data_IF_938472228151
#
_entry.id   IF_938472228151
#
_cell.length_a   1.000
_cell.length_b   1.000
_cell.length_c   1.000
_cell.angle_alpha   90.00
_cell.angle_beta   90.00
_cell.angle_gamma   90.00
#
_symmetry.space_group_name_H-M   'P 1'
#
loop_
_entity.id
_entity.type
_entity.pdbx_description
1 polymer ?
#
# COMPACT_ATOMS: atom_id res chain seq x y z
N UNK A 1 -19.93 -7.26 25.70
CA UNK A 1 -20.00 -7.39 23.85
C UNK A 1 -19.37 -9.30 24.06
N UNK A 2 -18.34 -9.44 23.11
CA UNK A 2 -17.84 -10.50 23.42
C UNK A 2 -17.61 -11.32 24.91
N UNK A 3 -16.93 -10.40 25.32
CA UNK A 3 -16.66 -11.10 26.81
C UNK A 3 -18.05 -11.60 27.31
N UNK A 4 -19.03 -11.24 27.40
CA UNK A 4 -20.51 -11.17 27.83
C UNK A 4 -21.08 -11.81 27.46
N UNK A 5 -20.91 -12.79 25.89
CA UNK A 5 -21.16 -13.13 24.76
C UNK A 5 -22.93 -12.52 24.41
N UNK A 6 -22.68 -11.33 24.46
CA UNK A 6 -23.90 -10.28 23.56
C UNK A 6 -23.34 -10.05 22.08
N UNK A 7 -21.80 -10.21 21.90
CA UNK A 7 -21.63 -10.40 20.32
C UNK A 7 -21.21 -11.45 20.23
N UNK A 8 -21.51 -11.96 19.26
CA UNK A 8 -20.88 -13.61 18.63
C UNK A 8 -19.03 -13.16 18.99
N UNK A 9 -18.61 -14.52 19.14
CA UNK A 9 -16.82 -14.47 19.61
C UNK A 9 -16.65 -15.07 18.13
N UNK A 10 -16.94 -15.39 16.90
CA UNK A 10 -16.14 -15.45 16.23
C UNK A 10 -17.56 -15.28 14.81
N UNK A 11 -17.17 -15.12 13.31
CA UNK A 11 -17.63 -14.80 12.22
C UNK A 11 -18.20 -13.22 11.89
N UNK A 12 -18.74 -12.81 11.04
CA UNK A 12 -18.89 -11.56 10.43
C UNK A 12 -20.22 -11.34 10.97
N UNK A 13 -19.25 -9.60 11.31
CA UNK A 13 -20.51 -9.39 12.40
C UNK A 13 -21.63 -8.21 11.19
N UNK A 14 -22.21 -8.85 10.62
CA UNK A 14 -23.60 -8.89 9.97
C UNK A 14 -24.73 -7.83 10.50
N UNK A 15 -25.15 -7.06 9.52
CA UNK A 15 -26.10 -6.13 9.67
C UNK A 15 -27.32 -7.04 10.90
N UNK A 16 -27.58 -7.62 10.20
CA UNK A 16 -28.54 -9.51 11.00
C UNK A 16 -27.85 -9.54 11.88
N UNK A 17 -26.58 -9.89 12.58
CA UNK A 17 -26.09 -10.13 13.69
C UNK A 17 -25.60 -9.31 14.82
N UNK A 18 -25.74 -7.96 14.03
CA UNK A 18 -25.30 -6.69 15.19
C UNK A 18 -26.80 -5.99 15.87
N UNK A 19 -27.37 -5.99 14.65
CA UNK A 19 -28.96 -5.21 14.81
C UNK A 19 -29.39 -5.44 16.23
N UNK A 20 -29.47 -6.76 16.52
CA UNK A 20 -30.39 -7.20 17.86
C UNK A 20 -29.29 -6.61 18.61
N UNK A 21 -28.52 -6.54 18.74
CA UNK A 21 -27.16 -6.58 19.94
C UNK A 21 -27.48 -4.78 20.09
N UNK A 22 -27.65 -4.08 19.34
CA UNK A 22 -27.61 -2.89 19.35
C UNK A 22 -29.11 -2.96 19.80
N UNK A 23 -30.16 -3.11 19.25
CA UNK A 23 -31.58 -2.81 19.91
C UNK A 23 -31.87 -3.04 21.26
N UNK A 24 -30.91 -4.87 21.89
CA UNK A 24 -31.13 -4.77 23.21
C UNK A 24 -30.15 -3.81 24.25
N UNK A 25 -28.76 -3.32 23.37
CA UNK A 25 -28.44 -2.74 24.15
C UNK A 25 -28.77 -1.48 24.22
N UNK A 26 -29.85 -0.39 23.65
CA UNK A 26 -30.25 0.95 23.65
C UNK A 26 -31.96 0.92 23.93
N UNK A 27 -32.13 -0.49 24.09
CA UNK A 27 -33.43 -0.59 24.98
C UNK A 27 -34.62 -0.21 23.46
N UNK A 28 -34.41 -0.73 22.43
CA UNK A 28 -34.86 -0.28 21.08
C UNK A 28 -36.03 -1.56 20.84
N UNK A 29 -37.54 -0.92 20.12
CA UNK A 29 -38.39 -2.01 19.87
C UNK A 29 -37.80 -3.30 19.05
N UNK A 30 -38.00 -4.15 18.42
CA UNK A 30 -37.26 -5.12 17.72
C UNK A 30 -37.77 -5.01 16.12
N UNK A 31 -36.99 -4.44 15.45
CA UNK A 31 -37.37 -4.03 14.19
C UNK A 31 -36.93 -5.36 12.73
N UNK A 32 -38.32 -5.31 11.22
CA UNK A 32 -37.69 -6.42 10.76
C UNK A 32 -36.71 -5.93 10.10
N UNK A 33 -35.71 -6.80 9.82
CA UNK A 33 -34.79 -6.46 8.65
C UNK A 33 -35.26 -7.16 7.56
N UNK A 34 -34.86 -5.95 6.74
CA UNK A 34 -34.85 -6.78 5.15
C UNK A 34 -33.41 -7.04 5.24
N UNK A 35 -33.53 -8.47 4.66
CA UNK A 35 -31.73 -9.03 4.49
C UNK A 35 -31.31 -7.99 3.50
N UNK A 36 -29.96 -7.71 3.92
CA UNK A 36 -28.67 -6.75 3.34
C UNK A 36 -29.08 -7.39 1.98
N UNK A 37 -29.05 -6.69 0.78
CA UNK A 37 -29.36 -7.31 -0.53
C UNK A 37 -27.84 -7.44 -0.42
N UNK A 38 -27.46 -8.34 -0.93
CA UNK A 38 -26.00 -9.25 -0.65
C UNK A 38 -25.65 -7.94 -2.07
N UNK A 39 -24.64 -6.98 -1.82
CA UNK A 39 -24.22 -6.31 -3.06
C UNK A 39 -23.11 -7.22 -2.94
N UNK A 40 -22.73 -7.43 -4.48
CA UNK A 40 -21.36 -7.62 -5.15
C UNK A 40 -20.22 -7.36 -4.02
N UNK A 41 -20.07 -7.99 -3.26
CA UNK A 41 -18.70 -8.25 -2.23
C UNK A 41 -18.21 -7.62 -2.77
N UNK A 42 -17.45 -5.92 -2.52
CA UNK A 42 -16.73 -4.73 -3.25
C UNK A 42 -15.41 -5.78 -2.92
N UNK A 43 -14.66 -6.00 -3.33
CA UNK A 43 -12.89 -6.14 -2.96
C UNK A 43 -12.29 -5.17 -1.96
N UNK A 44 -11.67 -5.79 -0.85
CA UNK A 44 -11.14 -4.79 -0.06
C UNK A 44 -9.77 -4.33 -0.87
N UNK A 45 -9.87 -2.73 -1.39
CA UNK A 45 -9.26 -2.36 -2.05
C UNK A 45 -8.29 -0.94 -1.29
N UNK A 46 -7.40 -0.10 -1.43
CA UNK A 46 -6.61 0.84 -1.74
C UNK A 46 -7.65 2.23 -1.26
N UNK A 47 -7.21 2.71 -0.67
CA UNK A 47 -8.25 4.32 -0.36
C UNK A 47 -7.88 5.02 -1.73
N UNK A 48 -8.98 6.34 -2.23
CA UNK A 48 -8.69 6.93 -3.50
C UNK A 48 -7.05 7.90 -3.00
N UNK A 49 -6.37 7.70 -3.71
CA UNK A 49 -5.41 8.59 -3.51
C UNK A 49 -3.88 7.98 -1.76
N UNK A 50 -4.35 6.93 -1.51
CA UNK A 50 -3.22 6.39 -1.55
C UNK A 50 -2.00 6.11 -1.94
N UNK A 51 -0.67 6.63 -0.99
CA UNK A 51 0.68 6.25 -2.02
C UNK A 51 1.05 5.20 -2.06
N UNK A 52 0.09 3.83 -1.42
CA UNK A 52 0.64 2.79 -1.36
C UNK A 52 0.02 2.35 -2.94
N UNK A 53 -0.78 2.68 -3.78
CA UNK A 53 -1.35 2.15 -4.96
C UNK A 53 -0.31 2.95 -5.61
N UNK A 54 0.30 4.07 -5.84
CA UNK A 54 1.21 4.70 -6.46
C UNK A 54 2.32 3.81 -6.58
N UNK A 55 3.19 3.56 -5.46
CA UNK A 55 4.42 2.57 -5.08
C UNK A 55 3.87 1.38 -5.72
N UNK A 56 2.86 0.55 -6.19
CA UNK A 56 2.50 -0.57 -6.07
C UNK A 56 2.66 -0.18 -7.97
N UNK A 57 1.92 0.29 -8.32
CA UNK A 57 1.54 1.07 -9.77
C UNK A 57 3.48 0.78 -10.23
N UNK A 58 3.80 1.73 -10.10
CA UNK A 58 5.38 1.96 -10.35
C UNK A 58 6.10 0.49 -9.97
N UNK A 59 5.68 0.16 -9.30
CA UNK A 59 6.53 -1.39 -8.80
C UNK A 59 6.28 -2.12 -10.07
N UNK A 60 4.86 -2.33 -10.34
CA UNK A 60 4.25 -3.57 -11.27
C UNK A 60 5.14 -3.09 -12.54
N UNK A 61 4.74 -1.65 -13.09
CA UNK A 61 5.36 -1.21 -14.57
C UNK A 61 6.70 -1.45 -14.37
N UNK A 62 7.64 -0.93 -13.38
CA UNK A 62 8.85 -1.12 -13.74
C UNK A 62 9.22 -2.70 -13.91
N UNK A 63 8.75 -3.63 -13.26
CA UNK A 63 8.93 -5.21 -13.24
C UNK A 63 8.04 -6.16 -13.33
N UNK A 64 7.06 -6.12 -14.54
CA UNK A 64 6.12 -6.62 -14.63
C UNK A 64 6.37 -8.31 -14.50
N UNK A 65 8.02 -9.21 -14.54
CA UNK A 65 7.94 -10.70 -14.39
C UNK A 65 8.34 -10.77 -13.10
N UNK A 66 8.59 -9.16 -12.28
CA UNK A 66 8.89 -9.65 -10.88
C UNK A 66 8.33 -10.55 -9.92
N UNK A 67 9.21 -10.26 -8.75
CA UNK A 67 8.56 -11.41 -7.99
C UNK A 67 7.99 -10.55 -6.82
N UNK A 68 6.98 -10.38 -5.70
CA UNK A 68 6.22 -9.09 -5.38
C UNK A 68 5.87 -9.54 -3.77
N UNK A 69 7.15 -10.66 -2.89
CA UNK A 69 6.60 -10.85 -1.45
C UNK A 69 6.58 -9.70 -0.65
N UNK A 70 5.63 -10.10 0.14
CA UNK A 70 4.78 -8.68 1.02
C UNK A 70 4.71 -9.20 2.17
N UNK A 71 3.79 -8.33 3.15
CA UNK A 71 3.68 -8.45 4.47
C UNK A 71 2.11 -8.33 4.98
N UNK A 72 1.82 -8.27 6.25
CA UNK A 72 0.57 -8.17 6.31
C UNK A 72 0.43 -6.80 6.85
N UNK A 73 -0.63 -6.27 6.39
CA UNK A 73 -0.70 -4.50 6.35
C UNK A 73 -1.34 -3.94 4.99
N UNK A 74 -1.93 -2.93 4.98
CA UNK A 74 -2.96 -2.05 4.32
C UNK A 74 -2.19 -2.79 2.51
N UNK A 75 -0.77 -2.98 2.43
CA UNK A 75 -0.23 -3.38 1.44
C UNK A 75 -0.48 -4.59 1.08
N UNK A 76 -1.19 -5.16 2.32
CA UNK A 76 -1.57 -6.73 1.50
C UNK A 76 -2.61 -6.30 0.56
N UNK A 77 -3.51 -4.97 0.10
CA UNK A 77 -4.50 -5.13 -0.49
C UNK A 77 -3.34 -4.70 -2.27
N UNK A 78 -2.15 -4.59 -2.40
CA UNK A 78 -1.11 -4.43 -3.12
C UNK A 78 -1.64 -5.85 -4.31
N UNK A 79 -2.34 -7.07 -3.62
CA UNK A 79 -2.75 -8.18 -4.12
C UNK A 79 -3.73 -8.02 -5.13
N UNK A 80 -4.74 -7.15 -5.10
CA UNK A 80 -5.62 -6.95 -6.24
C UNK A 80 -5.05 -6.15 -7.18
N UNK A 81 -4.18 -5.31 -7.25
CA UNK A 81 -3.07 -4.33 -8.37
C UNK A 81 -1.81 -5.42 -8.87
N UNK A 82 -2.14 -7.00 -8.27
CA UNK A 82 -0.99 -7.92 -9.29
C UNK A 82 0.29 -7.32 -8.52
N UNK A 83 0.74 -6.73 -7.65
CA UNK A 83 1.73 -6.03 -7.12
C UNK A 83 2.33 -6.72 -5.63
N UNK A 84 1.39 -8.07 -4.82
CA UNK A 84 1.53 -8.99 -4.07
C UNK A 84 1.71 -10.09 -4.38
N UNK A 85 2.55 -11.22 -4.63
CA UNK A 85 2.90 -12.87 -4.82
C UNK A 85 2.17 -13.20 -3.84
N UNK A 86 3.08 -12.93 -2.56
CA UNK A 86 2.92 -13.78 -1.43
C UNK A 86 3.00 -13.03 -0.23
N UNK A 87 1.96 -13.38 0.81
CA UNK A 87 1.69 -12.75 1.81
C UNK A 87 1.91 -13.91 3.21
N UNK A 88 2.22 -14.04 4.41
CA UNK A 88 2.16 -15.04 5.42
C UNK A 88 1.88 -14.49 6.57
N UNK A 89 2.73 -13.29 7.60
CA UNK A 89 2.67 -13.07 8.51
C UNK A 89 3.40 -11.66 8.37
N UNK A 90 3.35 -10.74 9.84
CA UNK A 90 4.00 -9.80 9.82
C UNK A 90 5.47 -9.93 9.70
N UNK A 91 6.59 -9.46 8.68
CA UNK A 91 8.09 -9.27 8.83
C UNK A 91 8.11 -10.92 8.05
N UNK A 92 7.54 -11.33 7.56
CA UNK A 92 7.99 -12.35 6.29
C UNK A 92 8.27 -12.05 5.24
N UNK A 93 8.22 -10.79 4.58
CA UNK A 93 8.29 -10.28 2.73
C UNK A 93 9.67 -10.22 2.80
N UNK A 94 10.60 -9.83 4.00
CA UNK A 94 12.00 -9.40 3.71
C UNK A 94 12.56 -11.29 3.55
N UNK A 95 12.18 -11.86 4.72
CA UNK A 95 13.03 -13.69 4.58
C UNK A 95 12.58 -14.27 3.48
N UNK A 96 11.18 -14.31 2.79
CA UNK A 96 10.92 -14.69 1.30
C UNK A 96 11.62 -13.93 0.83
N UNK A 97 11.98 -12.82 0.29
CA UNK A 97 12.37 -12.35 -0.71
C UNK A 97 14.32 -12.95 -0.70
N UNK A 98 14.75 -12.63 0.02
CA UNK A 98 15.77 -13.49 0.88
C UNK A 98 16.19 -15.16 0.45
N UNK A 99 14.80 -15.48 0.57
CA UNK A 99 15.33 -17.07 0.43
C UNK A 99 14.50 -17.21 -1.09
N UNK A 100 13.77 -16.61 -2.10
CA UNK A 100 13.43 -16.70 -3.48
C UNK A 100 14.72 -16.10 -4.17
N UNK A 101 15.73 -14.85 -3.71
CA UNK A 101 17.07 -14.60 -3.82
C UNK A 101 18.01 -16.33 -4.34
N UNK A 102 18.30 -16.66 -3.22
CA UNK A 102 19.05 -17.70 -2.69
C UNK A 102 18.43 -18.99 -3.56
N UNK A 103 16.99 -19.42 -3.87
CA UNK A 103 16.61 -20.28 -4.53
C UNK A 103 17.16 -20.32 -5.93
N UNK A 104 16.77 -19.45 -6.76
CA UNK A 104 17.02 -18.43 -8.06
C UNK A 104 18.51 -18.61 -7.99
N UNK A 105 19.67 -18.28 -7.54
CA UNK A 105 21.26 -18.12 -7.07
C UNK A 105 21.72 -19.67 -7.25
N UNK A 106 21.01 -20.39 -6.96
CA UNK A 106 21.65 -22.35 -6.79
C UNK A 106 20.86 -22.74 -7.99
N UNK A 107 19.89 -22.39 -8.75
CA UNK A 107 19.19 -23.27 -9.51
C UNK A 107 19.08 -22.34 -11.53
N UNK A 108 19.06 -21.41 -11.31
CA UNK A 108 18.41 -20.30 -12.25
C UNK A 108 19.88 -19.46 -12.64
N UNK A 109 19.65 -19.58 -14.55
CA UNK A 109 20.75 -18.76 -14.84
C UNK A 109 20.34 -17.38 -14.80
N UNK A 110 18.82 -16.95 -14.83
CA UNK A 110 18.58 -15.38 -14.75
C UNK A 110 17.79 -15.02 -13.35
N UNK A 111 18.00 -14.29 -12.01
CA UNK A 111 17.37 -14.17 -10.91
C UNK A 111 16.20 -13.07 -11.64
N UNK A 112 15.11 -13.16 -11.48
CA UNK A 112 13.75 -12.26 -12.03
C UNK A 112 14.51 -10.82 -11.00
N UNK A 113 13.67 -10.18 -11.39
CA UNK A 113 13.83 -8.86 -9.79
C UNK A 113 12.78 -9.36 -9.02
N UNK A 114 13.17 -8.92 -7.81
CA UNK A 114 12.74 -9.36 -6.66
C UNK A 114 12.18 -8.11 -5.84
N UNK A 115 11.19 -7.71 -5.41
CA UNK A 115 10.53 -6.48 -5.08
C UNK A 115 9.90 -7.10 -3.58
N UNK A 116 10.41 -6.78 -2.17
CA UNK A 116 10.17 -6.96 -1.08
C UNK A 116 9.04 -5.49 -0.88
N UNK A 117 8.09 -5.93 -0.11
CA UNK A 117 7.27 -4.75 0.43
C UNK A 117 6.71 -5.02 1.75
N UNK A 118 7.12 -4.01 2.61
CA UNK A 118 6.53 -4.01 4.23
C UNK A 118 6.59 -2.13 4.33
N UNK A 119 5.64 -2.18 5.38
CA UNK A 119 4.86 -1.32 6.48
C UNK A 119 5.85 -0.66 6.96
N UNK A 120 6.13 0.50 7.48
CA UNK A 120 6.32 0.97 8.73
C UNK A 120 6.45 0.61 10.06
N UNK A 121 4.90 0.11 10.38
CA UNK A 121 4.59 -0.21 11.57
C UNK A 121 5.33 -2.01 11.19
N UNK A 122 5.09 -2.47 10.42
CA UNK A 122 5.90 -4.12 10.46
C UNK A 122 7.55 -4.01 10.56
N UNK A 123 7.54 -3.03 9.97
CA UNK A 123 9.30 -2.84 9.74
C UNK A 123 9.93 -2.69 11.18
N UNK A 124 9.27 -1.65 11.93
CA UNK A 124 9.91 -1.69 13.18
C UNK A 124 9.25 -3.11 14.36
N UNK A 125 7.90 -3.64 13.99
CA UNK A 125 7.61 -4.75 14.48
C UNK A 125 8.49 -6.27 14.45
N UNK A 126 9.12 -6.51 12.88
CA UNK A 126 9.80 -7.67 12.82
C UNK A 126 10.68 -7.81 11.75
N UNK A 127 10.49 -6.37 10.41
CA UNK A 127 11.40 -6.05 9.54
C UNK A 127 12.92 -6.22 10.08
N UNK A 128 13.29 -5.34 10.93
CA UNK A 128 14.60 -4.99 10.58
C UNK A 128 15.73 -6.24 11.68
N UNK A 129 15.00 -7.39 11.99
CA UNK A 129 16.22 -8.51 12.53
C UNK A 129 16.48 -9.15 11.02
N UNK A 130 14.61 -9.24 10.34
CA UNK A 130 15.00 -9.74 9.11
C UNK A 130 16.26 -9.34 8.00
N UNK A 131 15.75 -7.75 7.85
CA UNK A 131 16.89 -7.10 7.04
C UNK A 131 18.15 -6.83 7.26
N UNK A 132 18.60 -7.12 8.99
CA UNK A 132 20.32 -7.56 9.62
C UNK A 132 20.36 -8.82 8.93
N UNK A 133 19.88 -9.75 8.55
CA UNK A 133 19.85 -11.46 8.34
C UNK A 133 20.15 -11.29 6.65
N UNK A 134 19.23 -10.47 6.08
CA UNK A 134 19.67 -10.35 4.66
C UNK A 134 20.58 -9.75 3.98
N UNK A 135 21.49 -8.64 4.58
CA UNK A 135 22.22 -7.86 4.52
C UNK A 135 23.72 -8.69 4.75
N UNK A 136 23.79 -9.40 6.45
CA UNK A 136 24.81 -10.60 6.63
C UNK A 136 24.95 -11.36 5.58
N UNK A 137 24.04 -11.93 5.23
CA UNK A 137 24.17 -13.16 4.37
C UNK A 137 24.43 -12.84 2.55
N UNK A 138 24.33 -11.67 2.53
CA UNK A 138 24.60 -11.62 0.85
C UNK A 138 23.59 -11.22 -0.03
N UNK A 139 22.02 -11.34 0.71
CA UNK A 139 21.05 -11.60 -0.30
C UNK A 139 20.82 -10.08 -1.42
N UNK A 140 20.27 -10.53 -2.42
CA UNK A 140 19.77 -8.88 -3.59
C UNK A 140 18.76 -8.96 -3.28
N UNK A 141 17.99 -8.10 -3.37
CA UNK A 141 16.87 -7.95 -3.84
C UNK A 141 16.15 -6.30 -3.46
N UNK A 142 15.07 -5.97 -4.11
CA UNK A 142 14.77 -4.65 -3.63
C UNK A 142 14.06 -4.53 -2.43
N UNK A 143 13.71 -3.96 -1.25
CA UNK A 143 13.34 -3.32 -0.82
C UNK A 143 12.63 -2.10 -0.34
N UNK A 144 10.95 -2.24 -0.28
CA UNK A 144 10.51 -0.95 -0.27
C UNK A 144 10.10 -0.68 0.82
N UNK A 145 10.34 -0.41 1.87
CA UNK A 145 9.18 0.55 2.77
C UNK A 145 8.28 1.48 2.66
N UNK A 146 6.85 1.06 2.64
CA UNK A 146 5.70 2.12 2.62
C UNK A 146 5.66 2.86 3.74
N UNK A 147 6.13 3.90 4.10
CA UNK A 147 6.29 4.81 5.23
C UNK A 147 5.06 5.60 5.37
N UNK A 148 3.61 5.31 5.55
CA UNK A 148 2.75 5.86 6.23
C UNK A 148 2.88 6.54 7.21
N UNK A 149 3.43 6.57 7.78
CA UNK A 149 3.24 6.87 9.25
C UNK A 149 2.61 6.99 10.09
N UNK A 150 1.58 5.85 9.86
CA UNK A 150 0.88 4.96 10.64
C UNK A 150 0.38 3.75 10.66
N UNK A 151 -0.26 3.22 12.22
CA UNK A 151 -0.58 1.58 11.59
C UNK A 151 -1.82 1.51 11.09
N UNK A 152 -2.71 2.32 9.91
CA UNK A 152 -3.34 2.32 9.73
C UNK A 152 -4.39 1.74 9.44
N UNK A 153 -4.21 0.28 9.24
CA UNK A 153 -6.18 -0.83 9.03
C UNK A 153 -5.98 -1.12 10.40
N UNK A 154 -5.06 -1.19 11.70
CA UNK A 154 -5.44 -1.60 12.99
C UNK A 154 -6.25 -0.65 13.47
N UNK A 155 -6.28 0.97 13.21
CA UNK A 155 -7.19 2.52 13.95
C UNK A 155 -6.01 3.10 14.08
N UNK A 156 -5.18 3.60 13.12
CA UNK A 156 -4.20 4.33 13.32
C UNK A 156 -3.56 4.96 14.74
N UNK A 157 -2.65 3.33 14.76
CA UNK A 157 -1.68 3.42 15.84
C UNK A 157 -0.46 3.99 15.93
N UNK A 158 0.30 5.13 16.77
CA UNK A 158 1.32 5.35 16.45
C UNK A 158 2.70 4.91 15.99
N UNK A 159 3.36 5.07 15.20
CA UNK A 159 4.50 4.16 15.17
C UNK A 159 5.23 4.96 15.84
N UNK A 160 6.47 4.32 16.25
CA UNK A 160 8.31 4.49 16.47
C UNK A 160 8.46 5.80 15.92
N UNK A 161 8.10 5.83 14.93
CA UNK A 161 8.87 7.67 14.27
C UNK A 161 8.00 8.51 14.85
N UNK A 162 6.90 8.51 15.23
CA UNK A 162 5.91 10.01 15.41
C UNK A 162 7.01 10.12 16.90
N UNK A 163 7.30 9.46 17.66
CA UNK A 163 7.84 9.51 19.15
C UNK A 163 6.46 10.31 20.36
N UNK A 164 5.55 9.25 19.42
CA UNK A 164 4.31 9.82 20.42
C UNK A 164 3.75 7.66 21.18
N UNK A 165 3.77 7.75 22.36
CA UNK A 165 3.22 6.49 22.75
C UNK A 165 1.05 7.00 23.31
N UNK A 166 0.96 5.48 23.33
CA UNK A 166 -0.44 5.37 23.82
C UNK A 166 -0.61 5.62 24.99
N UNK A 167 -1.83 6.67 26.22
CA UNK A 167 -2.77 7.20 25.64
C UNK A 167 -2.38 8.63 24.92
N UNK A 168 -1.16 9.22 25.76
CA UNK A 168 -0.93 10.59 25.18
C UNK A 168 1.02 10.97 25.23
N UNK A 169 1.69 9.94 26.06
CA UNK A 169 2.99 10.42 26.24
C UNK A 169 3.88 10.66 25.26
N UNK A 170 4.78 11.66 24.96
CA UNK A 170 5.77 11.34 24.21
C UNK A 170 6.96 10.59 24.59
N UNK A 171 7.88 10.08 23.09
CA UNK A 171 8.84 9.26 23.30
C UNK A 171 10.11 9.58 22.30
N UNK A 172 10.95 9.15 22.55
CA UNK A 172 12.33 9.46 21.35
C UNK A 172 11.48 8.87 20.14
N UNK A 173 12.00 9.25 19.14
CA UNK A 173 11.45 8.82 17.60
C UNK A 173 12.71 8.02 17.18
N UNK A 174 12.14 7.25 16.61
CA UNK A 174 13.24 5.95 15.76
C UNK A 174 13.30 6.16 14.23
N UNK A 175 13.81 6.77 13.78
CA UNK A 175 13.80 6.90 12.02
C UNK A 175 13.94 5.82 10.98
N UNK A 176 13.28 5.37 10.83
CA UNK A 176 13.20 4.11 9.69
C UNK A 176 14.84 4.31 9.08
N UNK A 177 15.03 5.10 7.78
CA UNK A 177 16.39 5.27 7.38
C UNK A 177 17.81 5.07 8.53
N UNK A 178 17.69 5.30 9.79
CA UNK A 178 18.83 5.59 10.45
C UNK A 178 18.78 3.95 10.90
N UNK A 179 17.89 3.02 11.13
CA UNK A 179 17.92 1.34 11.30
C UNK A 179 18.39 0.56 10.24
N UNK A 180 18.00 1.15 8.85
CA UNK A 180 18.26 0.79 7.80
C UNK A 180 19.70 1.00 7.27
N UNK A 181 20.37 2.22 7.81
CA UNK A 181 21.82 2.48 7.21
C UNK A 181 22.49 1.35 8.46
N UNK A 182 22.05 1.33 9.69
CA UNK A 182 22.48 0.74 11.13
C UNK A 182 22.69 -0.90 10.38
N UNK A 183 21.64 -1.38 9.67
CA UNK A 183 21.75 -2.83 9.42
C UNK A 183 22.59 -3.13 8.04
N UNK A 184 23.65 -2.18 7.68
CA UNK A 184 24.91 -2.18 6.59
C UNK A 184 24.24 -2.45 5.41
N UNK A 185 22.84 -1.74 5.05
CA UNK A 185 22.69 -1.38 3.59
C UNK A 185 23.45 -0.01 2.89
N UNK A 186 23.66 0.05 2.31
CA UNK A 186 24.71 1.19 1.31
C UNK A 186 23.61 1.55 -0.01
N UNK A 187 23.01 1.22 -0.59
CA UNK A 187 21.64 1.90 -1.29
C UNK A 187 20.72 2.00 -0.66
N UNK A 188 20.14 3.53 0.53
CA UNK A 188 18.76 3.91 0.60
C UNK A 188 18.82 5.17 -0.13
N UNK A 189 17.15 5.09 -0.72
CA UNK A 189 17.07 6.06 -1.09
C UNK A 189 15.54 6.48 -0.28
N UNK A 190 15.31 7.84 -0.34
CA UNK A 190 13.71 8.19 -0.16
C UNK A 190 13.07 8.89 -1.11
N UNK A 191 11.90 8.81 -1.22
CA UNK A 191 10.93 9.40 -2.59
C UNK A 191 9.39 9.80 -2.14
N UNK A 192 8.80 10.44 -2.74
CA UNK A 192 7.55 10.54 -2.41
C UNK A 192 6.96 9.88 -4.28
N UNK A 193 6.15 8.39 -3.58
CA UNK A 193 5.52 7.81 -5.00
C UNK A 193 4.88 8.16 -5.87
N UNK A 194 4.51 9.51 -5.16
CA UNK A 194 3.30 10.20 -6.24
C UNK A 194 3.65 10.54 -7.26
N UNK A 195 5.24 11.25 -7.42
CA UNK A 195 6.44 11.55 -8.23
C UNK A 195 6.65 10.35 -9.01
N UNK A 196 5.49 9.28 -9.89
CA UNK A 196 5.45 8.28 -10.65
C UNK A 196 6.88 8.15 -11.34
N UNK A 197 7.56 9.05 -12.26
CA UNK A 197 8.86 8.82 -13.13
C UNK A 197 9.76 8.72 -12.03
N UNK A 198 9.58 9.68 -11.25
CA UNK A 198 11.01 9.46 -10.52
C UNK A 198 11.14 7.99 -9.52
N UNK A 199 10.05 7.86 -8.96
CA UNK A 199 10.12 6.47 -8.14
C UNK A 199 10.96 4.87 -9.14
N UNK A 200 10.14 5.17 -10.30
CA UNK A 200 10.39 4.08 -11.47
C UNK A 200 12.02 4.41 -11.56
N UNK A 201 12.26 5.64 -11.90
CA UNK A 201 14.03 5.81 -12.29
C UNK A 201 14.51 4.78 -11.17
N UNK A 202 14.06 5.06 -9.66
CA UNK A 202 14.76 4.60 -8.51
C UNK A 202 14.58 3.12 -8.05
N UNK A 203 13.48 2.64 -9.03
CA UNK A 203 13.68 1.31 -8.63
C UNK A 203 14.05 0.48 -10.11
N UNK A 204 14.48 1.45 -10.93
CA UNK A 204 15.48 1.01 -12.04
C UNK A 204 17.36 1.07 -11.41
N UNK A 205 16.89 2.24 -10.56
CA UNK A 205 18.75 2.25 -10.03
C UNK A 205 18.92 1.18 -8.84
N UNK A 206 18.19 0.53 -8.09
CA UNK A 206 17.87 -0.02 -6.73
C UNK A 206 18.42 -1.79 -7.91
N UNK A 207 17.19 -1.86 -8.67
CA UNK A 207 17.59 -3.49 -9.57
C UNK A 207 19.00 -3.22 -10.46
N UNK A 208 19.60 -2.47 -10.52
CA UNK A 208 20.94 -2.18 -11.39
C UNK A 208 21.99 -2.54 -10.07
N UNK A 209 21.54 -1.53 -9.04
CA UNK A 209 22.48 -1.49 -7.32
C UNK A 209 22.49 -3.33 -7.41
N UNK A 210 21.66 -4.09 -7.22
CA UNK A 210 21.22 -5.49 -7.05
C UNK A 210 22.23 -6.30 -8.07
N UNK A 211 22.11 -5.95 -8.93
CA UNK A 211 22.97 -7.20 -9.97
C UNK A 211 24.04 -6.91 -9.71
N UNK A 212 24.44 -5.35 -9.83
CA UNK A 212 26.40 -5.28 -9.43
C UNK A 212 27.06 -6.28 -8.90
N UNK A 213 28.19 -6.39 -8.95
CA UNK A 213 29.42 -7.32 -8.25
C UNK A 213 29.30 -6.96 -7.09
N UNK A 214 29.10 -5.29 -6.75
CA UNK A 214 29.26 -5.32 -5.27
C UNK A 214 27.65 -4.94 -4.83
N UNK A 215 26.84 -5.22 -5.20
CA UNK A 215 25.57 -5.53 -4.97
C UNK A 215 25.09 -5.86 -3.92
N UNK A 216 23.76 -5.86 -3.57
CA UNK A 216 23.37 -6.00 -2.02
C UNK A 216 21.56 -5.92 -1.82
N UNK A 217 21.34 -6.17 -0.90
CA UNK A 217 19.99 -5.63 -0.84
C UNK A 217 20.18 -3.54 -0.73
N UNK A 218 18.72 -3.48 -1.88
CA UNK A 218 18.35 -2.18 -2.17
C UNK A 218 17.40 -1.85 -1.30
N UNK A 219 17.41 -0.37 -0.69
CA UNK A 219 16.13 -0.38 0.38
C UNK A 219 16.18 1.13 -0.14
N UNK A 220 14.23 1.03 -0.57
CA UNK A 220 13.82 2.34 -1.13
C UNK A 220 12.62 2.87 0.59
N UNK A 221 12.30 3.68 0.71
CA UNK A 221 11.42 4.43 1.99
C UNK A 221 10.35 5.43 0.77
N UNK A 222 9.17 4.80 0.19
CA UNK A 222 8.38 5.51 0.12
C UNK A 222 7.40 5.73 1.31
N UNK A 223 8.25 7.41 1.18
CA UNK A 223 7.34 8.26 2.31
C UNK A 223 5.92 9.38 1.37
N UNK A 224 4.84 8.73 1.91
CA UNK A 224 3.70 9.23 1.89
C UNK A 224 2.34 9.26 2.75
N UNK A 225 2.15 10.27 3.73
CA UNK A 225 1.12 9.91 4.90
C UNK A 225 0.06 9.10 4.52
N UNK A 226 -0.51 8.85 5.59
CA UNK A 226 -2.18 7.98 5.24
C UNK A 226 -2.94 9.45 4.92
N UNK A 227 -3.97 9.29 3.94
CA UNK A 227 -4.43 9.93 3.91
C UNK A 227 -5.87 9.62 4.10
N UNK A 228 -6.14 9.20 5.42
CA UNK A 228 -7.04 8.53 6.56
C UNK A 228 -6.41 9.49 7.55
N UNK A 229 -5.59 10.07 7.61
CA UNK A 229 -5.01 10.74 8.53
C UNK A 229 -5.66 12.03 8.21
N UNK A 230 -6.43 13.19 9.50
CA UNK A 230 -6.91 14.33 8.70
C UNK A 230 -6.04 14.80 8.69
N UNK A 231 -4.95 15.64 9.80
CA UNK A 231 -4.16 16.39 9.06
C UNK A 231 -3.18 16.30 7.84
N UNK A 232 -2.74 14.88 7.99
CA UNK A 232 -2.29 14.47 6.36
C UNK A 232 -2.92 14.64 5.40
N UNK A 233 -4.68 14.40 5.21
CA UNK A 233 -5.09 14.61 4.51
C UNK A 233 -5.39 15.96 4.40
N UNK A 234 -5.75 17.16 5.27
CA UNK A 234 -5.97 18.67 5.27
C UNK A 234 -4.59 19.43 4.37
N UNK A 235 -2.90 18.55 4.60
CA UNK A 235 -1.85 19.20 4.44
C UNK A 235 -1.80 19.06 2.82
N UNK A 236 -2.43 17.70 2.34
CA UNK A 236 -2.20 16.90 1.03
C UNK A 236 -2.48 17.75 -0.27
N UNK A 237 -1.20 18.28 -1.36
CA UNK A 237 -2.26 18.99 -2.24
C UNK A 237 -3.31 18.49 -3.15
N UNK A 238 -3.86 19.79 -3.13
CA UNK A 238 -5.55 19.21 -4.20
C UNK A 238 -5.48 19.37 -5.27
N UNK A 239 -5.67 18.84 -6.60
CA UNK A 239 -5.60 19.44 -7.80
C UNK A 239 -6.94 18.78 -8.65
N UNK A 240 -7.41 19.76 -9.16
CA UNK A 240 -8.74 19.95 -10.05
C UNK A 240 -8.35 18.69 -11.44
N UNK A 241 -8.94 17.27 -11.07
CA UNK A 241 -8.64 16.27 -12.22
C UNK A 241 -9.66 16.17 -13.18
N UNK A 242 -9.58 16.06 -14.24
CA UNK A 242 -10.64 15.78 -15.29
C UNK A 242 -10.13 14.67 -16.18
N UNK A 243 -10.99 14.06 -16.74
CA UNK A 243 -11.11 13.02 -18.13
C UNK A 243 -11.39 13.64 -19.20
N UNK A 244 -10.50 14.32 -20.36
CA UNK A 244 -10.69 14.45 -21.40
C UNK A 244 -11.90 13.79 -22.59
N UNK A 245 -12.41 14.47 -23.49
CA UNK A 245 -13.03 14.02 -24.89
C UNK A 245 -11.92 12.77 -25.04
N UNK A 246 -10.54 12.71 -25.24
CA UNK A 246 -9.71 12.10 -26.04
C UNK A 246 -9.52 10.53 -25.15
N UNK A 247 -10.17 10.78 -24.12
CA UNK A 247 -10.69 9.23 -23.36
C UNK A 247 -11.00 8.01 -24.44
N UNK A 248 -10.54 7.33 -25.16
CA UNK A 248 -10.56 5.91 -25.62
C UNK A 248 -11.26 5.12 -25.48
N UNK A 249 -11.89 4.67 -23.83
CA UNK A 249 -12.30 3.91 -23.05
C UNK A 249 -11.31 2.74 -22.66
N UNK A 250 -9.82 2.43 -23.00
CA UNK A 250 -8.80 2.15 -22.90
C UNK A 250 -8.75 1.19 -21.64
N UNK A 251 -9.21 1.55 -20.27
CA UNK A 251 -9.31 1.09 -19.10
C UNK A 251 -8.33 0.65 -18.44
N UNK A 252 -6.77 1.31 -19.03
CA UNK A 252 -5.56 0.72 -18.27
C UNK A 252 -5.97 1.85 -16.97
N UNK A 253 -6.71 3.08 -16.76
CA UNK A 253 -6.49 3.60 -15.65
C UNK A 253 -7.38 2.57 -14.37
N UNK A 254 -8.24 1.94 -15.01
CA UNK A 254 -9.52 0.86 -14.52
C UNK A 254 -8.54 -0.70 -13.61
N UNK A 255 -8.50 -0.96 -14.58
CA UNK A 255 -7.89 -2.30 -14.80
C UNK A 255 -6.23 -2.63 -13.83
N UNK A 256 -5.22 -1.34 -14.34
CA UNK A 256 -3.46 -1.45 -14.14
C UNK A 256 -3.94 -0.72 -12.46
N UNK A 257 -4.75 0.39 -12.50
CA UNK A 257 -4.21 1.71 -11.13
C UNK A 257 -5.63 1.17 -9.98
N UNK A 258 -6.16 0.98 -10.17
CA UNK A 258 -7.61 0.81 -9.71
C UNK A 258 -7.56 1.57 -8.69
N UNK A 259 -8.20 2.38 -9.18
CA UNK A 259 -8.62 4.24 -8.04
C UNK A 259 -9.84 3.73 -8.08
N UNK A 260 -10.62 3.94 -6.69
CA UNK A 260 -11.99 3.71 -6.68
C UNK A 260 -12.36 4.81 -6.84
N UNK A 261 -11.83 5.93 -7.16
CA UNK A 261 -12.84 6.90 -7.61
C UNK A 261 -12.55 7.06 -9.05
N UNK A 262 -12.32 6.67 -9.81
CA UNK A 262 -12.40 6.49 -11.33
C UNK A 262 -13.54 4.87 -11.57
N UNK A 263 -14.55 5.06 -12.83
CA UNK A 263 -15.46 4.12 -13.12
C UNK A 263 -15.57 4.27 -14.70
N UNK A 264 -15.73 3.59 -15.31
CA UNK A 264 -16.64 3.19 -16.77
C UNK A 264 -17.68 3.50 -17.03
N UNK A 265 -18.16 5.01 -17.65
CA UNK A 265 -19.63 5.63 -17.81
C UNK A 265 -19.94 4.55 -18.89
N UNK A 266 -20.92 2.98 -18.51
CA UNK A 266 -21.28 2.28 -19.81
C UNK A 266 -21.76 3.12 -20.97
N UNK A 267 -22.35 4.39 -21.04
CA UNK A 267 -23.24 5.37 -21.64
C UNK A 267 -22.24 5.56 -23.28
N UNK A 268 -21.15 6.33 -22.61
CA UNK A 268 -19.85 7.29 -23.16
C UNK A 268 -18.75 6.41 -23.67
N UNK A 269 -19.06 4.80 -23.04
CA UNK A 269 -17.61 4.08 -22.79
C UNK A 269 -16.29 4.93 -22.86
N UNK A 270 -16.52 5.92 -21.68
CA UNK A 270 -15.28 6.30 -21.14
C UNK A 270 -15.17 6.62 -19.90
N UNK A 271 -14.24 6.91 -19.21
CA UNK A 271 -13.76 6.75 -18.05
C UNK A 271 -14.08 8.32 -17.26
N UNK A 272 -15.33 8.39 -16.50
CA UNK A 272 -15.65 9.01 -15.81
C UNK A 272 -14.97 9.17 -13.83
N UNK A 273 -15.01 10.36 -13.12
CA UNK A 273 -14.76 10.42 -11.73
C UNK A 273 -15.42 10.46 -11.32
N UNK A 274 -15.68 9.54 -9.98
CA UNK A 274 -16.30 9.82 -8.52
C UNK A 274 -15.90 11.22 -8.02
N UNK A 275 -16.81 12.19 -8.13
CA UNK A 275 -15.75 13.56 -7.00
C UNK A 275 -16.24 13.21 -6.01
N UNK A 276 -17.19 11.95 -5.34
CA UNK A 276 -16.91 11.93 -3.84
C UNK A 276 -16.01 11.66 -3.14
N UNK A 277 -15.38 10.50 -3.98
CA UNK A 277 -14.41 9.87 -3.39
C UNK A 277 -12.71 10.19 -4.07
N UNK A 278 -12.73 11.24 -5.24
CA UNK A 278 -11.86 11.33 -5.78
C UNK A 278 -11.14 12.66 -4.57
N UNK A 279 -10.03 12.17 -4.53
CA UNK A 279 -9.36 13.33 -3.48
C UNK A 279 -8.59 14.56 -4.16
N UNK A 280 -8.00 14.59 -5.59
CA UNK A 280 -7.15 15.49 -6.09
C UNK A 280 -5.87 15.40 -6.26
N UNK A 281 -5.49 13.82 -5.55
CA UNK A 281 -4.00 14.09 -5.50
C UNK A 281 -3.16 13.86 -7.04
N UNK A 282 -4.37 13.44 -8.31
CA UNK A 282 -3.58 14.19 -9.38
C UNK A 282 -2.02 12.71 -10.18
N UNK A 283 -2.29 11.51 -9.49
CA UNK A 283 -1.68 10.70 -9.76
C UNK A 283 -1.75 10.22 -11.20
N UNK A 284 -3.67 9.56 -11.31
CA UNK A 284 -4.17 9.25 -12.24
C UNK A 284 -2.87 10.00 -13.73
N UNK A 285 -2.97 10.83 -13.39
CA UNK A 285 -2.00 11.70 -14.76
C UNK A 285 -1.15 11.33 -15.49
N UNK A 286 -0.34 10.64 -14.98
CA UNK A 286 0.64 9.59 -14.62
C UNK A 286 0.86 8.18 -15.21
N UNK A 287 -0.51 7.70 -15.28
CA UNK A 287 -1.42 6.10 -15.53
C UNK A 287 -2.27 6.20 -17.12
N UNK A 288 -2.54 7.32 -17.30
CA UNK A 288 -3.29 7.31 -18.37
C UNK A 288 -2.48 7.69 -20.07
N UNK A 289 -2.47 6.10 -20.76
CA UNK A 289 -0.97 6.09 -21.61
C UNK A 289 -2.02 7.04 -22.59
N UNK A 290 -2.94 7.28 -22.92
CA UNK A 290 -3.66 8.42 -24.22
C UNK A 290 -3.64 9.31 -23.81
N UNK A 291 -2.70 10.14 -22.14
CA UNK A 291 -2.77 11.37 -21.83
C UNK A 291 -4.63 11.72 -21.67
N UNK A 292 -5.37 11.61 -21.72
CA UNK A 292 -6.57 11.62 -21.24
C UNK A 292 -7.22 12.30 -20.27
N UNK A 293 -6.35 12.39 -18.98
CA UNK A 293 -6.19 12.78 -17.48
C UNK A 293 -5.32 13.62 -17.40
N UNK A 294 -6.09 14.94 -16.80
CA UNK A 294 -5.17 15.91 -16.79
C UNK A 294 -5.32 16.19 -15.23
N UNK A 295 -4.74 17.56 -14.70
CA UNK A 295 -4.67 18.00 -13.67
C UNK A 295 -4.20 19.72 -13.75
N UNK A 296 -5.36 20.17 -13.24
CA UNK A 296 -5.19 21.98 -13.31
C UNK A 296 -4.52 22.03 -11.69
N UNK A 297 -3.91 22.42 -11.33
CA UNK A 297 -3.14 23.33 -9.75
C UNK A 297 -4.40 23.99 -9.72
N UNK A 298 -5.43 23.22 -8.61
CA UNK A 298 -6.04 25.13 -8.16
C UNK A 298 -5.42 26.09 -7.24
N UNK A 299 -6.17 27.15 -8.26
CA UNK A 299 -4.95 28.47 -7.17
C UNK A 299 -5.50 28.64 -6.11
#
# INVERSE_FOLDING_TARGET
GRNDKKVPGAGELTPEVIRPVIEKFLDLPAATVAPFPGGEATRPTLCAGCGHRAAFYAIRETFPEGLFPSDIGCYTLGLNLGAVDTCHCMGAGISQAAGFYRAYAAAADKIPAIVATIGDSTFFHAGVPALINAVFHGARFILVILDNATTAMTGHQPTPEQGLTVPSGQAQPVFIADLVKASGVRFLKEADPYDIPGFVSLLQEADQYCRGADGGVAVLIAKHFCILDREARKNQPVREVCVTDDCTGCRHCLDDFECPALHLDETTDQVVIDGARCIGCGVCVHVCPGGAIEARVTK
#
